data_IF_959519990397
#
_entry.id   IF_959519990397
#
_cell.length_a   1.000
_cell.length_b   1.000
_cell.length_c   1.000
_cell.angle_alpha   90.00
_cell.angle_beta   90.00
_cell.angle_gamma   90.00
#
_symmetry.space_group_name_H-M   'P 1'
#
loop_
_entity.id
_entity.type
_entity.pdbx_description
1 polymer ?
#
# COMPACT_ATOMS: atom_id res chain seq x y z
N UNK A 1 10.36 13.01 -15.42
CA UNK A 1 9.67 11.80 -15.02
C UNK A 1 8.99 10.60 -15.50
N UNK A 2 9.60 9.56 -15.09
CA UNK A 2 8.54 8.47 -16.71
C UNK A 2 7.19 8.41 -15.55
N UNK A 3 6.29 8.99 -16.44
CA UNK A 3 4.99 8.42 -15.74
C UNK A 3 4.24 6.86 -16.22
N UNK A 4 4.11 6.26 -15.48
CA UNK A 4 3.84 4.82 -15.41
C UNK A 4 2.13 4.75 -15.76
N UNK A 5 1.97 4.18 -16.55
CA UNK A 5 1.02 4.08 -16.87
C UNK A 5 0.17 2.56 -16.13
N UNK A 6 0.09 2.16 -15.04
CA UNK A 6 -0.74 1.82 -14.16
C UNK A 6 -1.91 1.31 -15.15
N UNK A 7 -1.96 0.01 -15.12
CA UNK A 7 -3.29 -0.76 -15.16
C UNK A 7 -4.02 -0.63 -13.78
N UNK A 8 -5.50 -0.11 -13.79
CA UNK A 8 -6.80 -0.02 -13.01
C UNK A 8 -6.45 -1.32 -11.86
N UNK A 9 -6.54 -2.45 -12.36
CA UNK A 9 -6.42 -3.69 -11.70
C UNK A 9 -5.47 -3.42 -10.70
N UNK A 10 -4.29 -3.26 -11.00
CA UNK A 10 -2.87 -3.12 -9.86
C UNK A 10 -2.70 -1.81 -9.55
N UNK A 11 -3.74 -0.50 -9.78
CA UNK A 11 -3.39 0.23 -8.99
C UNK A 11 -4.85 -0.19 -7.68
N UNK A 12 -6.08 -0.71 -8.24
CA UNK A 12 -6.91 -1.38 -6.96
C UNK A 12 -6.55 -2.11 -6.23
N UNK A 13 -5.45 -2.99 -6.44
CA UNK A 13 -4.44 -4.60 -5.55
C UNK A 13 -3.91 -3.84 -4.96
N UNK A 14 -3.13 -2.42 -4.90
CA UNK A 14 -2.43 -1.49 -4.85
C UNK A 14 -3.28 -0.94 -3.60
N UNK A 15 -4.14 -0.44 -3.66
CA UNK A 15 -5.29 0.70 -2.69
C UNK A 15 -5.56 -0.70 -1.49
N UNK A 16 -5.92 -2.08 -1.72
CA UNK A 16 -6.43 -2.73 -1.06
C UNK A 16 -5.26 -3.42 -0.25
N UNK A 17 -3.73 -3.44 -0.60
CA UNK A 17 -3.14 -3.68 0.17
C UNK A 17 -3.05 -2.54 1.61
N UNK A 18 -2.99 -1.20 0.60
CA UNK A 18 -2.36 -0.14 1.62
C UNK A 18 -3.45 -0.27 2.83
N UNK A 19 -5.28 -0.54 2.58
CA UNK A 19 -6.11 -0.06 3.26
C UNK A 19 -6.43 -1.58 4.35
N UNK A 20 -5.54 -2.73 3.95
CA UNK A 20 -5.58 -3.91 4.60
C UNK A 20 -4.37 -3.37 5.73
N UNK A 21 -3.49 -3.06 5.50
CA UNK A 21 -2.47 -2.18 6.31
C UNK A 21 -2.69 -1.70 7.18
N UNK A 22 -3.62 -0.22 6.52
CA UNK A 22 -4.08 0.47 7.66
C UNK A 22 -5.20 -0.40 9.02
N UNK A 23 -5.99 -1.14 8.26
CA UNK A 23 -6.48 -1.78 9.43
C UNK A 23 -6.14 -2.96 10.32
N UNK A 24 -5.00 -3.20 10.08
CA UNK A 24 -3.49 -3.86 10.51
C UNK A 24 -3.01 -3.20 12.08
N UNK A 25 -2.19 -1.97 11.39
CA UNK A 25 -2.00 -0.41 12.20
C UNK A 25 -3.33 -0.33 13.14
N UNK A 26 -4.47 -0.47 13.26
CA UNK A 26 -5.39 0.14 13.76
C UNK A 26 -5.70 -0.80 15.02
N UNK A 27 -6.18 -2.54 14.32
CA UNK A 27 -6.29 -3.40 15.62
C UNK A 27 -5.60 -4.03 16.63
N UNK A 28 -6.09 -4.33 17.76
CA UNK A 28 -6.27 -5.03 18.86
C UNK A 28 -5.75 -6.55 17.89
N UNK A 29 -4.80 -7.40 18.69
CA UNK A 29 -5.15 -9.03 18.12
C UNK A 29 -5.95 -9.76 17.59
N UNK A 30 -6.98 -9.30 17.79
CA UNK A 30 -8.54 -10.32 17.28
C UNK A 30 -8.87 -9.95 15.82
N UNK A 31 -8.77 -10.60 15.30
CA UNK A 31 -9.11 -10.56 13.50
C UNK A 31 -7.96 -10.20 12.66
N UNK A 32 -6.68 -9.70 13.34
CA UNK A 32 -5.75 -10.03 12.45
C UNK A 32 -4.52 -10.75 12.14
N UNK A 33 -4.99 -12.29 12.37
CA UNK A 33 -4.40 -13.12 11.53
C UNK A 33 -5.42 -13.51 9.78
N UNK A 34 -6.39 -12.80 9.64
CA UNK A 34 -7.23 -12.96 8.53
C UNK A 34 -6.85 -11.56 7.68
N UNK A 35 -6.40 -10.32 8.24
CA UNK A 35 -6.06 -9.18 7.60
C UNK A 35 -4.49 -9.80 7.25
N UNK A 36 -3.53 -10.19 8.04
CA UNK A 36 -2.42 -10.65 7.77
C UNK A 36 -2.22 -11.60 6.42
N UNK A 37 -3.22 -12.60 6.67
CA UNK A 37 -3.10 -13.73 5.11
C UNK A 37 -3.82 -12.73 4.26
N UNK A 38 -4.75 -11.99 4.46
CA UNK A 38 -5.20 -10.70 2.94
C UNK A 38 -3.88 -10.22 2.39
N UNK A 39 -2.91 -9.42 3.54
CA UNK A 39 -1.83 -8.71 3.14
C UNK A 39 -0.98 -9.57 2.47
N UNK A 40 -0.99 -10.90 2.54
CA UNK A 40 0.37 -12.10 2.25
C UNK A 40 -0.46 -12.10 0.61
N UNK A 41 -1.53 -12.46 0.24
CA UNK A 41 -2.42 -12.59 -1.13
C UNK A 41 -1.99 -11.43 -1.29
N UNK A 42 -2.16 -10.23 -1.05
CA UNK A 42 -2.07 -9.22 -1.75
C UNK A 42 -0.50 -8.86 -2.39
N UNK A 43 0.40 -8.69 -1.78
CA UNK A 43 1.96 -8.98 -2.17
C UNK A 43 1.94 -9.77 -3.31
N UNK A 44 1.49 -11.20 -3.00
CA UNK A 44 1.37 -12.25 -4.39
C UNK A 44 0.84 -11.80 -5.67
N UNK A 45 -0.34 -11.26 -5.40
CA UNK A 45 -0.78 -10.67 -6.25
C UNK A 45 -0.50 -9.42 -7.14
N UNK A 46 0.54 -8.40 -6.33
CA UNK A 46 1.04 -7.49 -7.15
C UNK A 46 2.16 -8.12 -7.44
N UNK A 47 2.89 -8.71 -6.66
CA UNK A 47 4.46 -9.43 -7.41
C UNK A 47 4.43 -10.21 -8.43
N UNK A 48 3.13 -10.50 -8.88
CA UNK A 48 2.89 -11.68 -9.77
C UNK A 48 2.31 -10.97 -10.76
N UNK A 49 2.08 -9.62 -11.20
CA UNK A 49 1.24 -9.05 -11.92
C UNK A 49 1.92 -9.11 -13.49
N UNK A 50 0.82 -9.19 -15.02
CA UNK A 50 1.44 -9.53 -15.92
C UNK A 50 2.51 -8.23 -16.41
N UNK A 51 1.68 -6.97 -15.57
CA UNK A 51 2.57 -5.82 -16.05
C UNK A 51 3.74 -5.58 -15.81
N UNK A 52 4.13 -7.03 -14.38
CA UNK A 52 5.94 -6.42 -14.51
C UNK A 52 6.56 -7.53 -15.27
N UNK A 53 6.02 -8.83 -16.13
CA UNK A 53 6.13 -9.21 -16.28
C UNK A 53 6.89 -8.21 -18.18
N UNK A 54 6.51 -7.35 -19.24
CA UNK A 54 7.22 -6.59 -19.65
C UNK A 54 7.89 -5.71 -19.35
N UNK A 55 7.50 -4.95 -18.22
CA UNK A 55 8.20 -4.13 -17.77
C UNK A 55 9.17 -4.09 -16.53
N UNK A 56 9.40 -5.21 -16.40
CA UNK A 56 10.54 -5.61 -15.49
C UNK A 56 9.58 -5.21 -13.73
N UNK A 57 9.52 -5.80 -13.01
CA UNK A 57 9.95 -5.51 -11.47
C UNK A 57 10.91 -4.56 -11.05
N UNK A 58 10.79 -3.35 -10.54
CA UNK A 58 11.66 -2.27 -9.87
C UNK A 58 11.03 -1.72 -8.85
N UNK A 59 12.19 -0.70 -8.00
CA UNK A 59 12.03 -0.39 -6.83
C UNK A 59 11.35 0.99 -7.03
N UNK A 60 11.59 1.52 -8.13
CA UNK A 60 11.32 2.85 -8.50
C UNK A 60 9.77 2.15 -9.30
N UNK A 61 9.76 1.76 -9.84
CA UNK A 61 8.19 1.28 -10.57
C UNK A 61 6.93 1.19 -9.53
N UNK A 62 7.43 0.18 -8.43
CA UNK A 62 6.88 0.21 -6.96
C UNK A 62 6.40 1.69 -5.91
N UNK A 63 7.45 2.57 -6.25
CA UNK A 63 7.18 3.56 -5.81
C UNK A 63 6.12 4.37 -5.95
N UNK A 64 6.40 4.38 -7.88
CA UNK A 64 5.30 4.91 -8.59
C UNK A 64 3.67 4.32 -8.53
N UNK A 65 3.53 3.45 -8.23
CA UNK A 65 2.73 2.39 -7.69
C UNK A 65 2.17 3.07 -6.78
N UNK A 66 2.63 2.71 -5.81
CA UNK A 66 2.75 3.29 -4.54
C UNK A 66 1.64 4.79 -4.48
N UNK A 67 2.38 5.51 -5.15
CA UNK A 67 1.82 7.09 -5.55
C UNK A 67 0.92 7.14 -6.39
N UNK A 68 0.55 6.12 -7.37
CA UNK A 68 -0.77 5.93 -8.03
C UNK A 68 -1.91 5.49 -7.46
N UNK A 69 -1.73 4.99 -6.25
CA UNK A 69 -2.75 4.21 -5.00
C UNK A 69 -3.24 5.43 -4.22
N UNK A 70 -2.34 6.40 -3.80
CA UNK A 70 -2.54 7.48 -3.21
C UNK A 70 -3.06 8.70 -3.89
N UNK A 71 -3.14 9.30 -5.32
CA UNK A 71 -3.24 9.74 -6.09
C UNK A 71 -4.91 9.26 -6.68
N UNK A 72 -5.81 10.35 -6.68
CA UNK A 72 -7.15 10.20 -7.28
C UNK A 72 -8.48 10.07 -6.16
N UNK A 73 -9.23 9.91 -6.50
CA UNK A 73 -10.43 9.97 -5.41
C UNK A 73 -10.74 9.07 -5.32
N UNK A 74 -10.39 7.50 -5.07
CA UNK A 74 -10.20 6.47 -4.25
C UNK A 74 -9.22 6.22 -3.66
N UNK A 75 -8.20 7.80 -3.82
CA UNK A 75 -6.68 7.50 -3.28
C UNK A 75 -6.83 7.15 -1.82
N UNK A 76 -5.96 5.76 -1.03
CA UNK A 76 -5.83 5.25 0.07
C UNK A 76 -4.17 5.76 0.28
N UNK A 77 -4.42 6.60 1.32
CA UNK A 77 -3.15 6.54 1.90
C UNK A 77 -2.83 5.90 3.14
N UNK A 78 -1.55 5.53 3.16
CA UNK A 78 -0.91 4.35 4.19
C UNK A 78 -0.85 5.20 5.39
N UNK A 79 -1.42 4.38 6.40
CA UNK A 79 -1.05 4.93 7.97
C UNK A 79 0.34 4.72 8.59
N UNK A 80 0.85 5.77 9.14
CA UNK A 80 2.85 5.64 9.63
C UNK A 80 2.50 4.87 11.32
N UNK A 81 2.92 4.09 11.77
CA UNK A 81 2.73 3.69 12.65
C UNK A 81 4.17 4.24 13.02
N UNK A 82 4.26 5.32 13.93
CA UNK A 82 5.35 5.63 15.27
C UNK A 82 5.88 4.90 16.70
N UNK A 83 6.90 4.91 16.51
CA UNK A 83 7.12 4.68 18.04
C UNK A 83 7.72 6.02 18.69
N UNK A 84 6.55 6.51 19.96
CA UNK A 84 6.59 7.79 20.87
C UNK A 84 7.06 7.44 21.68
N UNK A 85 7.38 7.79 22.74
CA UNK A 85 7.51 7.77 23.79
C UNK A 85 7.20 6.70 24.81
N UNK A 86 7.24 5.40 24.15
CA UNK A 86 7.41 3.98 24.88
C UNK A 86 5.98 3.29 24.16
N UNK A 87 5.44 4.09 23.22
CA UNK A 87 3.62 3.84 22.40
C UNK A 87 3.82 3.51 20.93
N UNK A 88 3.28 2.74 20.52
CA UNK A 88 2.94 2.91 19.30
C UNK A 88 1.77 3.39 18.90
N UNK A 89 1.98 5.03 17.70
CA UNK A 89 0.99 5.67 17.79
C UNK A 89 0.34 5.74 16.31
N UNK A 90 -0.48 5.36 15.53
CA UNK A 90 -1.13 5.30 14.06
C UNK A 90 -1.22 6.03 13.79
N UNK A 91 -0.27 7.44 13.05
CA UNK A 91 -0.18 8.90 12.76
C UNK A 91 -1.25 9.22 11.09
N UNK A 92 -1.78 9.98 10.84
CA UNK A 92 -2.30 9.89 9.92
C UNK A 92 -1.15 10.28 8.99
N UNK A 93 -0.98 9.64 7.55
CA UNK A 93 0.16 10.52 7.25
C UNK A 93 0.13 11.96 6.62
N UNK A 94 0.87 12.34 7.15
CA UNK A 94 1.59 13.70 7.03
C UNK A 94 1.15 14.04 5.35
N UNK A 95 0.30 15.37 5.30
CA UNK A 95 0.65 15.35 4.36
C UNK A 95 2.14 15.84 3.33
N UNK A 96 2.60 15.20 3.11
CA UNK A 96 4.11 15.66 1.72
C UNK A 96 3.85 17.12 1.61
N UNK A 97 4.27 17.84 2.51
CA UNK A 97 4.57 19.59 2.39
C UNK A 97 5.38 19.23 0.68
N UNK A 98 4.83 20.10 -0.32
CA UNK A 98 5.62 19.88 -1.63
C UNK A 98 6.95 20.99 -1.67
#
# INVERSE_FOLDING_TARGET
>A
MKSFPFPDDLVDLKRRQIGTYNQLALRPALGAAELRRELIRLFCLISSHPYWEERGWSTAGRVELHRAAETGPDGVREMVVRYIDGEFVVTEPEARSS
#
